data_IF_526955866387
#
_entry.id   IF_526955866387
#
_cell.length_a   1.000
_cell.length_b   1.000
_cell.length_c   1.000
_cell.angle_alpha   90.00
_cell.angle_beta   90.00
_cell.angle_gamma   90.00
#
_symmetry.space_group_name_H-M   'P 1'
#
loop_
_entity.id
_entity.type
_entity.pdbx_description
1 polymer ?
#
# COMPACT_ATOMS: atom_id res chain seq x y z
N UNK A 1 2.52 14.46 17.36
CA UNK A 1 2.04 13.43 16.48
C UNK A 1 2.70 13.64 15.27
N UNK A 2 3.71 14.54 15.29
CA UNK A 2 4.41 14.74 13.61
C UNK A 2 5.11 13.95 13.56
N UNK A 3 6.40 13.01 14.65
CA UNK A 3 6.97 12.15 14.75
C UNK A 3 7.38 10.80 13.71
N UNK A 4 6.06 10.70 13.20
CA UNK A 4 6.20 9.31 13.02
C UNK A 4 5.71 9.60 10.91
N UNK A 5 5.68 10.88 10.60
CA UNK A 5 5.09 11.30 9.40
C UNK A 5 5.75 10.25 8.46
N UNK A 6 6.00 9.90 7.66
CA UNK A 6 7.06 9.47 6.30
C UNK A 6 8.43 8.83 7.22
N UNK A 7 8.55 8.19 8.30
CA UNK A 7 9.77 8.24 9.02
C UNK A 7 10.23 6.63 8.66
N UNK A 8 8.94 5.72 8.60
CA UNK A 8 8.80 4.31 8.86
C UNK A 8 8.91 3.97 6.86
N UNK A 9 9.93 3.33 6.56
CA UNK A 9 8.92 2.81 5.21
C UNK A 9 7.75 1.83 5.20
N UNK A 10 7.14 2.45 4.11
CA UNK A 10 6.08 0.86 4.30
C UNK A 10 5.65 -0.31 4.10
N UNK A 11 7.49 -0.77 3.21
CA UNK A 11 7.63 -2.30 3.51
C UNK A 11 7.67 -2.76 5.10
N UNK A 12 8.42 -1.88 5.75
CA UNK A 12 8.62 -2.42 7.02
C UNK A 12 7.20 -2.73 7.68
N UNK A 13 6.26 -1.49 7.43
CA UNK A 13 4.55 -1.63 8.22
C UNK A 13 4.37 -2.73 7.97
N UNK A 14 4.16 -3.62 6.23
CA UNK A 14 3.82 -4.83 5.74
C UNK A 14 4.45 -6.08 6.19
N UNK A 15 5.48 -5.99 6.25
CA UNK A 15 6.45 -6.94 6.89
C UNK A 15 6.27 -7.16 8.60
N UNK A 16 5.93 -6.13 8.99
CA UNK A 16 5.58 -6.36 10.56
C UNK A 16 4.11 -6.71 10.80
N UNK A 17 3.53 -6.73 9.75
CA UNK A 17 1.55 -7.09 9.82
C UNK A 17 1.82 -8.07 9.80
N UNK A 18 2.86 -8.63 8.57
CA UNK A 18 2.56 -10.30 7.76
C UNK A 18 3.42 -11.07 9.41
N UNK A 19 4.57 -10.64 9.73
CA UNK A 19 5.08 -11.49 10.98
C UNK A 19 3.90 -11.47 12.64
N UNK A 20 3.25 -10.21 12.38
CA UNK A 20 2.02 -10.27 13.78
C UNK A 20 1.07 -11.40 12.98
N UNK A 21 0.56 -11.19 11.64
CA UNK A 21 -0.09 -12.21 11.24
C UNK A 21 -0.04 -13.71 11.52
N UNK A 22 1.21 -14.07 10.97
CA UNK A 22 1.37 -15.26 11.44
C UNK A 22 1.93 -16.03 12.92
N UNK A 23 2.48 -15.16 13.73
CA UNK A 23 2.21 -14.83 15.34
C UNK A 23 1.13 -15.37 15.64
N UNK A 24 -0.29 -14.49 15.12
CA UNK A 24 -1.74 -14.71 15.79
C UNK A 24 -1.38 -16.43 15.65
N UNK A 25 -1.04 -16.97 14.52
CA UNK A 25 -1.65 -18.11 14.30
C UNK A 25 -1.52 -19.28 15.84
N UNK A 26 -0.39 -18.91 16.69
CA UNK A 26 -0.41 -19.98 17.61
C UNK A 26 -1.19 -19.54 19.01
N UNK A 27 -1.50 -18.44 18.37
CA UNK A 27 -2.44 -17.54 19.75
C UNK A 27 -3.90 -18.58 19.57
N UNK A 28 -4.56 -18.36 18.36
CA UNK A 28 -5.59 -18.92 18.26
C UNK A 28 -5.94 -19.92 16.90
N UNK A 29 -6.66 -20.75 16.86
CA UNK A 29 -6.23 -21.78 15.68
C UNK A 29 -7.15 -21.18 14.46
N UNK A 30 -6.02 -21.74 12.85
CA UNK A 30 -6.25 -20.86 11.88
C UNK A 30 -7.14 -21.59 11.27
N UNK A 31 -8.16 -20.76 11.06
CA UNK A 31 -9.07 -21.60 9.77
C UNK A 31 -8.45 -22.16 8.57
N UNK A 32 -9.09 -23.14 8.36
CA UNK A 32 -8.90 -24.16 7.11
C UNK A 32 -9.50 -24.21 5.99
N UNK A 33 -10.11 -23.61 4.93
CA UNK A 33 -10.58 -23.83 3.76
C UNK A 33 -9.77 -24.26 2.64
N UNK A 34 -10.83 -25.52 1.84
CA UNK A 34 -10.04 -26.08 0.95
C UNK A 34 -9.67 -25.08 0.04
N UNK A 35 -8.17 -25.47 -1.08
CA UNK A 35 -8.12 -24.48 -1.94
C UNK A 35 -8.21 -22.89 -1.92
N UNK A 36 -8.37 -22.50 -0.52
CA UNK A 36 -7.97 -21.15 -0.23
C UNK A 36 -6.48 -20.72 -0.56
N UNK A 37 -5.60 -21.42 -0.49
CA UNK A 37 -4.02 -20.96 -1.09
C UNK A 37 -4.31 -20.67 -2.41
N UNK A 38 -4.98 -21.04 -3.27
CA UNK A 38 -5.03 -20.85 -4.68
C UNK A 38 -5.42 -18.77 -5.17
N UNK A 39 -6.10 -18.90 -3.85
CA UNK A 39 -6.94 -17.53 -3.73
C UNK A 39 -5.95 -16.69 -3.65
N UNK A 40 -5.04 -17.32 -2.21
CA UNK A 40 -4.10 -16.35 -1.79
C UNK A 40 -2.85 -16.11 -2.49
N UNK A 41 -2.16 -16.85 -3.63
CA UNK A 41 -1.59 -17.21 -4.90
C UNK A 41 -2.27 -15.72 -5.82
N UNK A 42 -3.09 -15.90 -6.34
CA UNK A 42 -4.01 -14.79 -6.75
C UNK A 42 -3.61 -13.53 -6.30
N UNK A 43 -4.04 -13.43 -4.79
CA UNK A 43 -4.40 -12.20 -4.42
C UNK A 43 -2.72 -11.35 -4.19
N UNK A 44 -1.70 -12.34 -4.06
CA UNK A 44 -0.06 -12.13 -4.21
C UNK A 44 0.34 -11.50 -5.52
N UNK A 45 0.13 -12.51 -6.91
CA UNK A 45 0.33 -12.15 -7.83
C UNK A 45 -0.35 -10.57 -8.40
N UNK A 46 -1.21 -10.39 -8.23
CA UNK A 46 -1.83 -9.27 -8.12
C UNK A 46 -1.42 -8.26 -7.07
N UNK A 47 -0.98 -8.25 -6.45
CA UNK A 47 -0.32 -6.94 -5.72
C UNK A 47 1.10 -7.28 -5.76
N UNK A 48 1.57 -8.11 -6.16
CA UNK A 48 3.35 -8.20 -6.41
C UNK A 48 3.37 -7.18 -8.17
N UNK A 49 2.40 -7.39 -9.28
CA UNK A 49 2.03 -6.83 -10.36
C UNK A 49 1.98 -5.48 -10.15
N UNK A 50 0.74 -4.94 -9.39
CA UNK A 50 -0.01 -3.86 -8.73
C UNK A 50 1.08 -2.57 -8.46
N UNK A 51 2.13 -3.20 -7.20
CA UNK A 51 3.57 -2.57 -6.81
C UNK A 51 4.80 -2.58 -7.91
N UNK A 52 4.95 -3.36 -8.83
CA UNK A 52 5.94 -3.73 -10.07
C UNK A 52 5.44 -2.14 -11.46
N UNK A 53 3.95 -2.05 -11.73
CA UNK A 53 3.78 -1.49 -12.57
C UNK A 53 4.00 0.32 -11.56
N UNK A 54 3.38 0.56 -10.91
CA UNK A 54 3.46 1.80 -9.96
C UNK A 54 5.18 2.07 -10.10
N UNK A 55 6.07 1.34 -9.33
CA UNK A 55 7.46 1.58 -9.49
C UNK A 55 8.03 1.66 -11.33
N UNK A 56 7.57 1.30 -11.75
CA UNK A 56 7.96 1.16 -13.37
C UNK A 56 7.95 2.21 -13.71
N UNK A 57 6.72 2.70 -13.53
CA UNK A 57 6.22 4.17 -14.13
C UNK A 57 6.98 5.26 -13.64
N UNK A 58 7.33 5.22 -11.83
CA UNK A 58 8.03 6.28 -11.12
C UNK A 58 9.75 6.65 -11.84
N UNK A 59 10.28 4.94 -12.42
CA UNK A 59 10.91 5.27 -13.18
C UNK A 59 10.88 5.49 -14.23
N UNK A 60 10.45 4.96 -15.25
CA UNK A 60 10.16 5.58 -16.46
C UNK A 60 9.74 7.19 -16.54
N UNK A 61 9.11 7.56 -15.93
CA UNK A 61 8.73 9.26 -16.12
C UNK A 61 10.20 9.86 -14.66
N UNK A 62 11.04 9.33 -14.67
CA UNK A 62 12.29 9.79 -13.76
C UNK A 62 11.86 10.37 -12.56
N UNK A 63 10.87 10.34 -11.49
CA UNK A 63 10.44 10.99 -10.65
C UNK A 63 10.78 9.74 -9.33
N UNK A 64 11.07 10.15 -7.98
CA UNK A 64 11.50 9.28 -7.23
C UNK A 64 10.17 8.49 -6.99
N UNK A 65 10.65 7.44 -6.30
CA UNK A 65 9.80 6.57 -5.28
C UNK A 65 9.77 5.90 -3.96
N UNK A 66 10.98 7.24 -3.08
CA UNK A 66 11.13 7.51 -1.86
C UNK A 66 9.68 8.29 -1.21
N UNK A 67 9.38 7.32 -0.64
CA UNK A 67 7.87 7.51 0.41
C UNK A 67 8.71 8.45 1.58
N UNK A 68 10.05 8.59 2.00
CA UNK A 68 10.32 9.34 3.07
C UNK A 68 10.37 10.81 2.78
N UNK A 69 10.98 11.14 1.28
CA UNK A 69 11.41 12.19 1.02
C UNK A 69 10.27 12.62 -0.27
N UNK A 70 8.79 12.91 -0.08
CA UNK A 70 7.61 12.83 -1.38
C UNK A 70 8.07 14.37 -2.01
N UNK A 71 8.71 15.11 -1.08
CA UNK A 71 9.18 16.68 -1.82
C UNK A 71 9.82 16.67 -2.87
N UNK A 72 10.63 15.89 -3.13
CA UNK A 72 11.58 15.20 -4.18
C UNK A 72 11.22 15.22 -5.71
N UNK A 73 9.51 14.92 -5.76
CA UNK A 73 9.00 14.08 -6.76
C UNK A 73 9.15 15.53 -7.69
N UNK A 74 9.57 14.81 -9.48
CA UNK A 74 9.66 15.71 -10.10
C UNK A 74 8.49 15.91 -11.09
N UNK A 75 7.72 14.77 -11.24
CA UNK A 75 6.79 14.55 -12.47
C UNK A 75 5.50 13.78 -11.49
N UNK A 76 4.53 14.45 -11.36
CA UNK A 76 3.20 13.91 -11.48
C UNK A 76 2.82 12.79 -12.28
N UNK A 77 2.81 11.53 -11.83
CA UNK A 77 2.45 10.67 -12.46
C UNK A 77 1.04 9.92 -12.13
N UNK A 78 0.00 10.07 -13.76
CA UNK A 78 -1.28 10.00 -13.22
C UNK A 78 -1.99 9.08 -14.73
N UNK A 79 -0.55 8.24 -15.41
CA UNK A 79 -1.34 7.51 -16.22
C UNK A 79 -0.85 6.04 -15.88
N UNK A 80 -1.41 4.79 -16.32
CA UNK A 80 -1.42 3.74 -16.39
C UNK A 80 -2.09 3.18 -15.07
N UNK A 81 -1.56 2.05 -13.80
CA UNK A 81 -2.13 2.15 -12.70
C UNK A 81 -2.59 3.12 -11.71
N UNK A 82 -1.86 4.41 -11.99
CA UNK A 82 -2.20 5.68 -11.22
C UNK A 82 -3.50 6.43 -11.69
N UNK A 83 -4.18 5.91 -12.92
CA UNK A 83 -5.60 6.21 -13.11
C UNK A 83 -6.74 5.46 -12.91
N UNK A 84 -6.51 4.49 -12.14
CA UNK A 84 -6.96 3.52 -11.23
C UNK A 84 -6.98 3.98 -9.90
N UNK A 85 -5.88 4.16 -9.30
CA UNK A 85 -5.81 4.25 -7.73
C UNK A 85 -4.57 5.19 -7.56
N UNK A 86 -4.11 6.22 -6.78
CA UNK A 86 -3.41 7.50 -6.45
C UNK A 86 -2.54 6.86 -5.57
N UNK A 87 -2.42 5.33 -5.08
CA UNK A 87 -1.87 4.79 -4.50
C UNK A 87 -1.40 3.79 -4.39
N UNK A 88 -1.20 3.22 -5.60
CA UNK A 88 -0.67 2.04 -6.31
C UNK A 88 0.28 0.62 -5.56
N UNK A 89 1.13 1.32 -4.90
CA UNK A 89 2.42 0.74 -4.14
C UNK A 89 1.93 0.24 -3.09
N UNK A 90 0.62 1.11 -2.12
CA UNK A 90 0.55 0.54 -1.25
C UNK A 90 -0.57 0.03 -1.01
N UNK A 91 -1.22 0.05 -2.51
CA UNK A 91 -2.83 -1.03 -2.60
C UNK A 91 -1.85 -2.27 -2.70
N UNK A 92 -0.68 -2.33 -3.70
CA UNK A 92 0.35 -3.87 -3.51
C UNK A 92 0.28 -4.07 -2.49
N UNK A 93 0.99 -3.71 -1.23
CA UNK A 93 1.01 -4.18 -0.19
C UNK A 93 -0.11 -4.78 0.57
N UNK A 94 -0.88 -3.83 0.37
CA UNK A 94 -1.89 -4.67 1.10
C UNK A 94 -2.85 -6.07 0.65
N UNK A 95 -2.63 -5.81 -1.21
CA UNK A 95 -3.04 -7.28 -0.86
C UNK A 95 -2.05 -8.19 -0.85
N UNK A 96 -0.33 -8.15 -0.86
CA UNK A 96 0.61 -9.05 -0.04
C UNK A 96 0.28 -9.15 1.34
N UNK A 97 -0.38 -8.42 2.15
CA UNK A 97 -1.00 -8.75 3.28
C UNK A 97 -2.24 -9.22 3.52
N UNK A 98 -3.01 -9.21 2.31
CA UNK A 98 -4.32 -9.82 2.87
C UNK A 98 -4.08 -11.34 2.03
N UNK A 99 -3.15 -11.56 0.81
CA UNK A 99 -2.78 -13.04 0.71
C UNK A 99 -1.79 -13.55 2.19
N UNK A 100 -1.45 -13.52 2.31
CA UNK A 100 -0.79 -13.44 3.93
C UNK A 100 -1.76 -14.25 5.00
N UNK A 101 -3.16 -13.46 4.70
CA UNK A 101 -4.13 -13.93 6.03
C UNK A 101 -5.16 -14.96 5.64
N UNK A 102 -5.33 -15.16 4.09
CA UNK A 102 -5.54 -16.39 3.85
C UNK A 102 -4.65 -17.76 3.85
N UNK A 103 -3.47 -17.34 3.68
CA UNK A 103 -2.54 -18.70 3.71
C UNK A 103 -2.18 -18.91 5.24
N UNK A 104 -2.18 -18.35 6.02
CA UNK A 104 -1.87 -18.71 7.40
C UNK A 104 -3.30 -18.94 8.16
N UNK A 105 -4.63 -18.19 7.40
CA UNK A 105 -6.17 -18.94 8.00
C UNK A 105 -6.23 -17.81 9.43
N UNK A 106 -5.43 -16.80 9.48
CA UNK A 106 -5.81 -15.90 10.32
C UNK A 106 -6.90 -14.86 10.85
N UNK A 107 -7.67 -15.53 11.95
CA UNK A 107 -8.88 -14.13 12.45
C UNK A 107 -8.89 -13.27 12.62
N UNK A 108 -7.28 -12.78 13.20
CA UNK A 108 -6.69 -11.57 13.44
C UNK A 108 -6.35 -10.87 12.27
N UNK A 109 -6.43 -11.40 10.80
CA UNK A 109 -5.99 -10.63 9.87
C UNK A 109 -6.73 -9.81 9.81
N UNK A 110 -8.12 -9.70 9.66
CA UNK A 110 -9.06 -8.21 9.00
C UNK A 110 -8.76 -7.43 10.39
N UNK A 111 -8.32 -7.41 11.52
CA UNK A 111 -8.14 -6.39 12.27
C UNK A 111 -6.50 -6.11 11.89
N UNK A 112 -5.49 -6.66 11.49
CA UNK A 112 -4.30 -6.70 10.95
C UNK A 112 -4.27 -5.64 9.46
N UNK A 113 -5.41 -5.92 8.63
CA UNK A 113 -5.73 -5.04 7.02
C UNK A 113 -5.73 -3.80 7.67
N UNK A 114 -7.51 -3.69 8.89
CA UNK A 114 -8.21 -2.30 9.11
C UNK A 114 -7.11 -1.53 9.41
N UNK A 115 -6.02 -1.92 10.55
CA UNK A 115 -4.59 -1.18 11.14
C UNK A 115 -3.19 -0.51 10.02
N UNK A 116 -3.22 -1.96 8.87
CA UNK A 116 -2.30 -1.08 8.05
C UNK A 116 -2.96 -0.11 7.23
N UNK A 117 -4.63 -0.24 6.64
CA UNK A 117 -5.03 0.64 5.93
C UNK A 117 -5.10 1.81 6.59
N UNK A 118 -5.17 2.34 8.13
CA UNK A 118 -5.48 3.32 8.82
C UNK A 118 -3.95 4.09 9.12
N UNK A 119 -3.00 2.97 9.52
CA UNK A 119 -1.74 3.31 9.95
C UNK A 119 -1.20 4.51 8.34
N UNK A 120 -1.12 3.71 7.17
CA UNK A 120 -0.96 4.27 5.62
C UNK A 120 -1.16 5.42 5.20
N UNK A 121 -2.41 5.78 5.73
CA UNK A 121 -4.01 6.79 5.23
C UNK A 121 -2.86 7.97 6.08
N UNK A 122 -2.95 7.36 7.48
CA UNK A 122 -2.61 8.77 8.54
C UNK A 122 -1.15 9.15 8.41
N UNK A 123 -0.28 8.52 7.94
CA UNK A 123 1.22 8.16 8.55
C UNK A 123 2.11 8.35 6.84
N UNK A 124 1.47 8.42 5.98
CA UNK A 124 2.49 7.76 4.96
C UNK A 124 1.31 9.34 3.79
N UNK A 125 0.20 8.37 3.31
CA UNK A 125 -0.53 9.02 2.35
C UNK A 125 -1.08 10.27 2.22
N UNK A 126 -1.43 10.49 3.52
CA UNK A 126 -1.76 12.13 3.97
C UNK A 126 -0.71 13.42 3.73
N UNK A 127 0.18 12.82 4.50
CA UNK A 127 1.46 13.92 3.92
C UNK A 127 2.16 13.66 2.55
N UNK A 128 2.29 12.77 2.26
CA UNK A 128 2.53 12.67 0.31
C UNK A 128 1.91 13.74 -0.34
N UNK A 129 0.31 13.45 0.01
CA UNK A 129 -0.91 14.13 -0.39
C UNK A 129 -0.76 15.76 0.06
N UNK A 130 -0.28 16.15 0.70
CA UNK A 130 0.19 17.47 1.21
C UNK A 130 1.73 18.45 0.39
N UNK A 131 2.20 17.28 0.26
CA UNK A 131 3.64 16.94 -0.77
C UNK A 131 3.35 17.60 -1.94
N UNK A 132 2.26 16.36 -2.88
CA UNK A 132 1.86 16.94 -3.74
C UNK A 132 1.45 17.87 -4.39
N UNK A 133 0.65 18.01 -3.49
CA UNK A 133 -0.32 19.42 -3.58
C UNK A 133 0.15 20.58 -3.79
N UNK A 134 1.37 21.20 -2.87
CA UNK A 134 2.65 22.14 -2.50
C UNK A 134 3.36 22.12 -4.13
N UNK A 135 3.74 20.91 -4.69
CA UNK A 135 4.49 20.73 -5.83
C UNK A 135 3.88 21.01 -6.87
N UNK A 136 3.04 20.57 -6.95
CA UNK A 136 1.88 20.59 -8.54
C UNK A 136 0.80 21.57 -8.60
N UNK A 137 0.29 21.75 -7.14
CA UNK A 137 -1.02 22.67 -7.14
C UNK A 137 -2.20 22.41 -8.05
N UNK A 138 -2.66 23.13 -8.94
CA UNK A 138 -4.06 22.35 -9.53
C UNK A 138 -4.02 21.11 -10.42
N UNK A 139 -3.05 21.02 -10.89
CA UNK A 139 -2.79 19.83 -11.64
C UNK A 139 -2.98 18.34 -10.48
N UNK A 140 -2.61 18.19 -9.39
CA UNK A 140 -2.29 17.30 -8.31
C UNK A 140 -4.05 17.67 -7.87
N UNK A 141 -5.27 18.78 -7.70
CA UNK A 141 -5.64 19.07 -7.33
C UNK A 141 -7.18 18.23 -8.71
N UNK A 142 -6.86 18.35 -9.31
CA UNK A 142 -7.95 17.69 -10.56
C UNK A 142 -7.53 16.21 -10.87
N UNK A 143 -6.28 15.62 -10.77
CA UNK A 143 -6.11 14.78 -10.77
C UNK A 143 -6.82 14.03 -9.35
N UNK A 144 -6.85 14.34 -7.95
CA UNK A 144 -7.39 14.00 -6.70
C UNK A 144 -8.85 14.29 -6.87
N UNK A 145 -9.66 14.76 -7.83
CA UNK A 145 -11.04 14.59 -8.29
C UNK A 145 -11.93 13.63 -8.96
N UNK A 146 -10.42 13.04 -9.82
CA UNK A 146 -10.77 12.03 -11.06
C UNK A 146 -10.10 10.49 -10.49
N UNK A 147 -9.60 10.72 -9.63
CA UNK A 147 -8.92 9.08 -8.87
C UNK A 147 -9.15 9.07 -7.71
N UNK A 148 -9.21 7.81 -7.11
CA UNK A 148 -9.95 7.73 -5.66
C UNK A 148 -8.33 7.16 -5.31
N UNK A 149 -7.95 7.60 -3.65
CA UNK A 149 -6.92 7.36 -3.07
C UNK A 149 -6.51 5.61 -2.34
N UNK A 150 -7.75 4.56 -2.52
CA UNK A 150 -7.51 3.24 -2.92
C UNK A 150 -8.05 2.78 -4.34
N UNK A 151 -9.17 2.74 -4.35
CA UNK A 151 -9.92 1.83 -5.71
C UNK A 151 -11.16 3.06 -5.61
#
# INVERSE_FOLDING_TARGET
MNILKTKIPPPIIALTCIVINYLSTYLVNPIKFPKIEIIGILILLVGLITAMLAIFLFKKNKTTVNPINPEEATTLVTTGIFSITRNPMYLGLFFVICSTVLFFGSWFGIIILIFFVWYINKFQIIPEEEAMEKLFGNKYNEYRKNVRRWI
#
